data_IF_656997319391
#
_entry.id   IF_656997319391
#
_cell.length_a   1.000
_cell.length_b   1.000
_cell.length_c   1.000
_cell.angle_alpha   90.00
_cell.angle_beta   90.00
_cell.angle_gamma   90.00
#
_symmetry.space_group_name_H-M   'P 1'
#
loop_
_entity.id
_entity.type
_entity.pdbx_description
1 polymer ?
#
# COMPACT_ATOMS: atom_id res chain seq x y z
N UNK A 1 7.58 -0.42 17.45
CA UNK A 1 7.69 0.93 16.55
C UNK A 1 6.19 0.90 16.49
N UNK A 2 6.15 2.14 17.15
CA UNK A 2 4.35 2.87 17.19
C UNK A 2 4.80 3.99 16.60
N UNK A 3 5.84 4.74 16.04
CA UNK A 3 5.87 5.86 15.82
C UNK A 3 5.53 6.43 13.98
N UNK A 4 5.73 4.98 13.31
CA UNK A 4 5.07 5.00 11.99
C UNK A 4 3.81 5.55 11.90
N UNK A 5 2.96 4.74 11.60
CA UNK A 5 1.73 5.36 12.00
C UNK A 5 1.04 6.52 12.34
N UNK A 6 2.12 7.13 13.16
CA UNK A 6 1.92 8.62 13.76
C UNK A 6 2.30 9.63 12.91
N UNK A 7 3.58 9.12 12.29
CA UNK A 7 4.39 10.48 11.42
C UNK A 7 3.79 9.73 10.03
N UNK A 8 3.23 9.05 9.51
CA UNK A 8 2.60 9.07 8.44
C UNK A 8 1.18 9.42 8.32
N UNK A 9 0.44 9.59 9.58
CA UNK A 9 -0.95 10.28 9.59
C UNK A 9 -1.01 11.80 9.62
N UNK A 10 0.63 12.28 10.19
CA UNK A 10 0.78 13.43 10.48
C UNK A 10 1.15 13.92 9.19
N UNK A 11 1.59 13.36 8.39
CA UNK A 11 2.64 13.55 7.01
C UNK A 11 1.71 13.95 5.76
N UNK A 12 0.37 12.64 5.84
CA UNK A 12 -0.62 12.72 4.60
C UNK A 12 -1.75 13.03 5.14
N UNK A 13 -1.69 13.62 6.56
CA UNK A 13 -3.17 14.30 7.01
C UNK A 13 -4.52 13.29 7.07
N UNK A 14 -3.87 11.57 7.68
CA UNK A 14 -5.19 10.36 7.75
C UNK A 14 -5.29 10.27 9.46
N UNK A 15 -6.16 9.96 9.90
CA UNK A 15 -6.46 9.45 11.25
C UNK A 15 -5.56 8.43 11.45
N UNK A 16 -4.45 8.28 12.80
CA UNK A 16 -3.66 7.08 13.40
C UNK A 16 -4.50 5.78 12.97
N UNK A 17 -5.73 6.07 13.53
CA UNK A 17 -6.41 4.59 13.40
C UNK A 17 -6.48 4.14 11.86
N UNK A 18 -6.86 4.93 10.98
CA UNK A 18 -7.22 4.61 9.47
C UNK A 18 -5.68 3.84 9.17
N UNK A 19 -4.49 4.65 9.69
CA UNK A 19 -3.08 3.94 9.34
C UNK A 19 -2.96 2.61 9.48
N UNK A 20 -3.04 2.54 11.48
CA UNK A 20 -2.83 1.44 11.84
C UNK A 20 -3.87 0.58 11.14
N UNK A 21 -4.70 0.84 10.92
CA UNK A 21 -5.71 -0.58 10.13
C UNK A 21 -5.34 -0.44 8.82
N UNK A 22 -4.47 0.02 8.43
CA UNK A 22 -3.26 -0.51 6.53
C UNK A 22 -2.80 -1.04 6.95
N UNK A 23 -1.55 -0.32 8.23
CA UNK A 23 -0.36 -0.89 8.62
C UNK A 23 -1.00 -2.91 8.57
N UNK A 24 -2.04 -3.15 9.97
CA UNK A 24 -2.68 -4.15 10.63
C UNK A 24 -2.26 -4.98 9.20
N UNK A 25 -2.89 -4.53 8.20
CA UNK A 25 -3.90 -5.31 7.02
C UNK A 25 -2.81 -5.45 6.55
N UNK A 26 -1.64 -4.81 5.72
CA UNK A 26 -0.52 -5.17 5.34
C UNK A 26 0.26 -6.16 5.66
N UNK A 27 0.77 -5.84 7.04
CA UNK A 27 1.72 -6.11 7.87
C UNK A 27 1.23 -7.65 8.59
N UNK A 28 0.57 -7.64 9.58
CA UNK A 28 -0.11 -8.24 10.68
C UNK A 28 -1.28 -9.00 10.12
N UNK A 29 -2.13 -8.76 9.15
CA UNK A 29 -3.04 -9.82 9.31
C UNK A 29 -2.83 -11.13 8.37
N UNK A 30 -3.31 -12.25 8.30
CA UNK A 30 -3.07 -12.94 7.36
C UNK A 30 -5.04 -13.19 6.50
N UNK A 31 -4.63 -13.30 5.19
CA UNK A 31 -5.14 -13.43 3.83
C UNK A 31 -5.74 -14.88 2.98
N UNK A 32 -7.14 -14.99 2.70
CA UNK A 32 -7.15 -16.16 2.15
C UNK A 32 -6.74 -15.78 0.66
N UNK A 33 -5.26 -16.47 0.65
CA UNK A 33 -4.13 -16.38 -0.92
C UNK A 33 -4.80 -17.20 -1.99
N UNK A 34 -6.00 -18.32 -1.94
CA UNK A 34 -6.66 -18.83 -2.72
C UNK A 34 -6.20 -20.15 -2.52
N UNK A 35 -4.89 -20.32 -2.49
CA UNK A 35 -4.28 -21.73 -1.85
C UNK A 35 -4.14 -21.97 -0.30
N UNK A 36 -3.68 -21.10 -0.43
CA UNK A 36 -3.41 -20.82 1.43
C UNK A 36 -4.07 -19.67 2.27
N UNK A 37 -4.27 -19.91 3.78
CA UNK A 37 -4.42 -18.50 4.73
C UNK A 37 -2.82 -18.07 5.38
N UNK A 38 -2.24 -16.92 4.57
CA UNK A 38 -0.82 -16.34 4.76
C UNK A 38 -0.92 -15.06 5.00
N UNK A 39 0.50 -14.35 5.30
CA UNK A 39 0.67 -12.81 5.36
C UNK A 39 1.30 -12.83 3.79
N UNK A 40 0.84 -11.50 3.33
CA UNK A 40 1.32 -11.84 1.83
C UNK A 40 2.86 -11.37 1.83
N UNK A 41 3.42 -11.45 0.37
CA UNK A 41 4.60 -11.76 0.31
C UNK A 41 5.53 -10.39 0.71
N UNK A 42 6.59 -10.04 0.70
CA UNK A 42 7.65 -8.80 0.82
C UNK A 42 7.54 -8.32 -0.75
N UNK A 43 7.33 -6.93 -0.43
CA UNK A 43 7.46 -6.20 -1.76
C UNK A 43 7.97 -5.07 -1.78
N UNK A 44 9.58 -4.95 -2.62
CA UNK A 44 10.15 -3.81 -2.24
C UNK A 44 9.56 -2.87 -2.05
N UNK A 45 8.47 -2.47 -3.44
CA UNK A 45 7.90 -1.19 -4.12
C UNK A 45 7.52 -0.43 -2.67
N UNK A 46 6.25 -1.53 -2.21
CA UNK A 46 5.59 -1.35 -0.85
C UNK A 46 6.82 -0.49 0.21
N UNK A 47 7.39 -1.45 0.60
CA UNK A 47 8.52 -0.92 1.44
C UNK A 47 9.31 0.05 1.43
N UNK A 48 9.45 0.70 0.07
CA UNK A 48 9.71 1.97 -0.25
C UNK A 48 9.12 3.27 -0.03
N UNK A 49 7.51 2.91 -0.61
CA UNK A 49 6.53 3.55 -0.52
C UNK A 49 6.48 4.29 0.97
N UNK A 50 6.51 2.93 2.02
CA UNK A 50 5.73 2.87 3.15
C UNK A 50 7.38 3.76 4.17
N UNK A 51 8.24 3.38 3.61
CA UNK A 51 9.30 4.19 4.18
C UNK A 51 9.36 6.36 3.86
N UNK A 52 8.74 6.30 2.92
CA UNK A 52 8.64 7.68 2.31
C UNK A 52 7.63 8.48 2.90
N UNK A 53 6.64 7.80 3.35
CA UNK A 53 5.58 8.13 3.91
C UNK A 53 5.80 8.13 5.54
N UNK A 54 6.43 7.47 6.07
CA UNK A 54 7.23 7.89 7.19
C UNK A 54 7.76 8.66 7.55
N UNK A 55 9.07 9.14 6.56
CA UNK A 55 10.13 10.10 6.29
C UNK A 55 9.43 11.68 6.63
N UNK A 56 8.09 11.57 5.32
CA UNK A 56 7.73 12.79 5.13
C UNK A 56 8.22 13.71 4.03
N UNK A 57 9.33 12.78 3.46
CA UNK A 57 9.67 13.81 2.33
C UNK A 57 9.90 13.22 1.44
N UNK A 58 9.60 14.07 -0.23
CA UNK A 58 9.01 13.18 -1.81
C UNK A 58 8.33 12.37 -1.54
N UNK A 59 6.96 12.47 -0.75
CA UNK A 59 5.80 11.68 -0.74
C UNK A 59 5.90 11.49 -2.19
N UNK A 60 5.24 10.55 -2.96
CA UNK A 60 5.31 10.04 -4.08
C UNK A 60 4.11 10.19 -4.46
N UNK A 61 3.23 10.11 -5.96
CA UNK A 61 1.68 10.02 -5.72
C UNK A 61 1.31 8.58 -6.26
N UNK A 62 2.55 7.45 -6.16
CA UNK A 62 2.53 6.18 -5.75
C UNK A 62 1.90 5.89 -4.19
N UNK A 63 2.61 6.72 -3.86
CA UNK A 63 3.08 6.80 -2.20
C UNK A 63 1.51 6.69 -1.20
N UNK A 64 0.96 7.73 -1.91
CA UNK A 64 -0.75 8.12 -1.60
C UNK A 64 -1.61 6.86 -2.16
N UNK A 65 -0.82 6.26 -3.60
CA UNK A 65 -2.13 4.96 -4.01
C UNK A 65 -2.12 3.94 -3.38
N UNK A 66 -0.80 3.68 -2.52
CA UNK A 66 -1.08 2.85 -2.09
C UNK A 66 -1.88 3.09 -0.74
N UNK A 67 -2.02 4.13 0.08
CA UNK A 67 -2.84 3.99 1.03
C UNK A 67 -4.19 4.26 0.57
N UNK A 68 -4.74 4.71 -0.22
CA UNK A 68 -6.07 4.46 -1.00
C UNK A 68 -6.31 3.32 -1.97
N UNK A 69 -5.37 2.28 -2.02
CA UNK A 69 -5.29 1.29 -2.98
C UNK A 69 -6.08 0.40 -1.48
N UNK A 70 -4.98 -0.10 -0.72
CA UNK A 70 -5.35 -0.87 0.80
C UNK A 70 -6.11 -0.52 1.41
N UNK A 71 -6.53 0.46 1.79
CA UNK A 71 -8.02 1.02 2.01
C UNK A 71 -9.43 0.66 1.57
N UNK A 72 -9.52 0.52 0.22
CA UNK A 72 -10.65 0.57 -0.35
C UNK A 72 -10.62 -0.92 -0.45
N UNK A 73 -9.86 -1.45 -0.34
CA UNK A 73 -9.63 -3.35 -0.41
C UNK A 73 -9.68 -3.62 0.74
N UNK A 74 -9.39 -3.54 1.61
CA UNK A 74 -10.31 -3.88 2.78
C UNK A 74 -11.57 -3.30 3.25
N UNK A 75 -12.04 -2.36 3.00
CA UNK A 75 -13.39 -1.97 2.70
C UNK A 75 -14.38 -2.97 2.06
N UNK A 76 -13.67 -3.30 0.61
CA UNK A 76 -14.48 -4.34 -0.04
C UNK A 76 -14.49 -5.48 0.61
N UNK A 77 -13.42 -6.10 1.22
CA UNK A 77 -13.08 -7.18 2.34
C UNK A 77 -14.21 -7.26 2.80
N UNK A 78 -14.45 -6.41 3.95
CA UNK A 78 -15.49 -6.01 4.95
C UNK A 78 -16.81 -6.41 4.41
N UNK A 79 -16.71 -5.56 3.16
CA UNK A 79 -18.57 -6.19 2.51
C UNK A 79 -18.74 -7.29 2.07
N UNK A 80 -17.80 -8.55 2.37
CA UNK A 80 -17.80 -9.08 1.63
C UNK A 80 -17.50 -10.33 0.15
N UNK A 81 -16.78 -9.18 -0.32
CA UNK A 81 -16.04 -9.70 -1.25
C UNK A 81 -14.81 -10.56 -0.89
N UNK A 82 -14.61 -11.90 -1.75
CA UNK A 82 -13.36 -12.13 -2.08
C UNK A 82 -11.53 -11.02 -2.04
N UNK A 83 -10.08 -11.40 -1.37
CA UNK A 83 -9.29 -11.25 -1.47
C UNK A 83 -9.16 -10.85 -2.84
N UNK A 84 -9.24 -11.97 -3.87
CA UNK A 84 -8.94 -11.39 -5.27
C UNK A 84 -9.77 -10.26 -6.43
N UNK A 85 -11.51 -10.52 -5.62
CA UNK A 85 -12.08 -9.56 -6.40
C UNK A 85 -11.95 -8.14 -5.29
N UNK A 86 -11.68 -8.02 -4.47
CA UNK A 86 -11.56 -7.08 -3.92
C UNK A 86 -10.11 -6.24 -4.54
N UNK A 87 -9.20 -7.26 -4.51
CA UNK A 87 -7.76 -6.75 -5.32
C UNK A 87 -7.77 -6.09 -6.58
N UNK A 88 -8.82 -6.94 -7.91
CA UNK A 88 -8.94 -6.41 -8.81
C UNK A 88 -9.98 -5.14 -8.99
N UNK A 89 -10.86 -4.82 -8.09
CA UNK A 89 -12.01 -4.45 -8.18
C UNK A 89 -10.97 -2.54 -7.77
N UNK A 90 -10.13 -2.41 -6.75
CA UNK A 90 -9.59 -1.37 -6.13
C UNK A 90 -8.35 -1.07 -7.03
N UNK A 91 -7.36 -2.71 -7.89
CA UNK A 91 -6.87 -1.74 -8.93
C UNK A 91 -6.91 -1.33 -10.11
N UNK A 92 -8.17 -1.55 -10.31
CA UNK A 92 -9.06 -0.60 -11.88
C UNK A 92 -9.03 0.77 -10.92
N UNK A 93 -9.19 1.33 -9.57
CA UNK A 93 -9.47 2.52 -9.50
C UNK A 93 -8.13 3.24 -9.16
N UNK A 94 -7.03 2.68 -8.46
CA UNK A 94 -5.63 2.64 -7.46
C UNK A 94 -5.02 1.89 -7.86
N UNK A 95 -4.13 2.03 -9.00
CA UNK A 95 -3.16 0.92 -9.44
C UNK A 95 -1.90 1.35 -9.03
N UNK A 96 -1.89 0.86 -8.23
CA UNK A 96 -0.30 0.89 -7.19
C UNK A 96 0.85 0.00 -7.68
N UNK A 97 0.46 -0.81 -8.49
CA UNK A 97 1.48 -1.68 -8.65
C UNK A 97 2.44 -1.33 -9.95
N UNK A 98 1.24 -0.38 -10.91
CA UNK A 98 1.68 0.14 -12.32
C UNK A 98 1.89 0.98 -11.64
N UNK A 99 1.74 2.29 -11.47
CA UNK A 99 2.58 3.18 -10.93
C UNK A 99 3.77 3.53 -9.89
N UNK A 100 3.89 2.51 -9.41
CA UNK A 100 5.01 2.16 -8.49
C UNK A 100 5.94 1.72 -9.68
N UNK A 101 5.90 0.90 -10.74
CA UNK A 101 6.83 0.30 -11.38
C UNK A 101 7.20 1.11 -12.71
N UNK A 102 6.14 2.08 -12.92
CA UNK A 102 6.70 2.86 -13.94
C UNK A 102 7.20 4.16 -13.15
N UNK A 103 7.14 4.34 -11.99
CA UNK A 103 8.49 5.18 -11.65
C UNK A 103 10.03 4.79 -11.53
N UNK A 104 9.63 3.19 -10.93
CA UNK A 104 11.23 2.91 -11.03
C UNK A 104 11.86 2.13 -12.40
N UNK A 105 11.16 1.80 -13.53
CA UNK A 105 11.54 1.56 -14.90
C UNK A 105 11.89 3.09 -15.28
N UNK A 106 11.62 4.06 -15.19
CA UNK A 106 12.08 5.23 -15.26
C UNK A 106 13.19 5.93 -14.66
N UNK A 107 13.69 5.46 -14.01
CA UNK A 107 14.52 5.58 -13.04
C UNK A 107 15.38 5.27 -13.49
N UNK A 108 15.69 3.94 -14.10
CA UNK A 108 16.59 2.93 -14.11
C UNK A 108 16.65 3.07 -15.74
N UNK A 109 15.75 3.50 -16.09
CA UNK A 109 15.93 4.09 -17.59
C UNK A 109 16.60 5.19 -17.88
N UNK A 110 16.70 5.96 -17.12
CA UNK A 110 17.29 7.46 -16.95
C UNK A 110 18.76 7.17 -16.75
N UNK A 111 19.04 6.27 -15.82
CA UNK A 111 20.52 6.06 -15.33
C UNK A 111 21.12 5.32 -16.20
N UNK A 112 20.99 4.88 -17.55
CA UNK A 112 21.73 4.61 -18.72
C UNK A 112 22.02 5.29 -20.10
N UNK A 113 22.07 6.42 -19.45
CA UNK A 113 22.49 7.39 -20.71
C UNK A 113 23.39 8.00 -19.40
#
# INVERSE_FOLDING_TARGET
>A
MQTDVKRIAENIGYSEESIQSIKDFIFNEKHDLGDRIDYFEPDYFMAQSWQRLIDGKNILPHDLTLIKHEKMEKELISQGYSQVDAHLLTSRKYNYEKEAREYYDNINGNNKK
#
